data_IF_628596019882
#
_entry.id   IF_628596019882
#
_cell.length_a   1.000
_cell.length_b   1.000
_cell.length_c   1.000
_cell.angle_alpha   90.00
_cell.angle_beta   90.00
_cell.angle_gamma   90.00
#
_symmetry.space_group_name_H-M   'P 1'
#
loop_
_entity.id
_entity.type
_entity.pdbx_description
1 polymer ?
#
# COMPACT_ATOMS: atom_id res chain seq x y z
N UNK A 1 42.98 -72.87 -0.94
CA UNK A 1 42.88 -72.88 -2.33
C UNK A 1 41.38 -72.37 -2.63
N UNK A 2 41.61 -71.38 -3.31
CA UNK A 2 40.57 -71.03 -4.00
C UNK A 2 38.95 -69.94 -3.65
N UNK A 3 38.93 -69.36 -4.03
CA UNK A 3 38.87 -68.06 -4.36
C UNK A 3 37.69 -67.24 -4.73
N UNK A 4 37.61 -65.96 -5.18
CA UNK A 4 37.16 -64.65 -5.08
C UNK A 4 35.83 -64.73 -5.18
N UNK A 5 35.00 -63.68 -5.13
CA UNK A 5 34.03 -63.06 -5.80
C UNK A 5 33.47 -61.67 -4.97
N UNK A 6 34.37 -60.80 -5.67
CA UNK A 6 33.35 -59.94 -5.10
C UNK A 6 32.34 -59.15 -6.07
N UNK A 7 31.27 -58.41 -5.42
CA UNK A 7 30.29 -57.75 -5.98
C UNK A 7 30.12 -56.25 -5.47
N UNK A 8 30.75 -55.49 -6.42
CA UNK A 8 30.51 -54.05 -6.26
C UNK A 8 29.39 -53.64 -5.30
N UNK A 9 28.81 -52.52 -4.67
CA UNK A 9 28.45 -51.26 -4.82
C UNK A 9 27.95 -50.89 -6.23
N UNK A 10 26.89 -50.62 -5.84
CA UNK A 10 26.12 -49.11 -6.31
C UNK A 10 24.70 -48.67 -5.51
N UNK A 11 25.13 -47.76 -4.61
CA UNK A 11 23.80 -47.45 -4.03
C UNK A 11 24.06 -45.87 -4.63
N UNK A 12 23.74 -45.31 -5.78
CA UNK A 12 23.78 -44.03 -6.13
C UNK A 12 23.18 -42.85 -5.54
N UNK A 13 23.19 -41.74 -5.02
CA UNK A 13 22.98 -40.64 -5.28
C UNK A 13 21.69 -40.43 -5.93
N UNK A 14 20.66 -39.88 -5.03
CA UNK A 14 19.45 -39.17 -5.22
C UNK A 14 18.83 -38.44 -4.18
N UNK A 15 19.67 -37.26 -4.14
CA UNK A 15 19.21 -36.22 -2.82
C UNK A 15 19.45 -35.22 -3.77
N UNK A 16 18.68 -34.40 -4.29
CA UNK A 16 19.45 -32.71 -4.20
C UNK A 16 18.70 -32.16 -5.68
N UNK A 17 17.31 -32.16 -5.31
CA UNK A 17 16.31 -31.15 -5.97
C UNK A 17 14.84 -30.62 -6.09
N UNK A 18 14.75 -30.21 -4.78
CA UNK A 18 13.83 -29.76 -4.37
C UNK A 18 14.14 -28.21 -3.55
N UNK A 19 14.72 -27.51 -4.42
CA UNK A 19 14.31 -26.13 -3.35
C UNK A 19 14.82 -24.48 -4.33
N UNK A 20 13.55 -24.43 -5.35
CA UNK A 20 13.80 -23.38 -6.20
C UNK A 20 12.67 -22.77 -6.70
N UNK A 21 11.21 -23.21 -5.97
CA UNK A 21 10.00 -22.71 -6.69
C UNK A 21 9.48 -21.79 -5.40
N UNK A 22 10.25 -21.38 -4.49
CA UNK A 22 10.10 -20.51 -3.48
C UNK A 22 9.79 -18.82 -4.26
N UNK A 23 10.99 -18.62 -4.98
CA UNK A 23 11.11 -16.83 -5.15
C UNK A 23 10.54 -16.44 -5.69
N UNK A 24 9.76 -17.12 -6.65
CA UNK A 24 9.03 -16.61 -8.03
C UNK A 24 7.61 -15.65 -7.74
N UNK A 25 7.26 -16.07 -6.36
CA UNK A 25 6.14 -15.56 -5.96
C UNK A 25 5.73 -14.15 -5.19
N UNK A 26 7.08 -13.64 -4.66
CA UNK A 26 7.30 -12.56 -4.31
C UNK A 26 7.34 -11.10 -4.72
N UNK A 27 8.02 -11.53 -6.22
CA UNK A 27 7.84 -10.73 -7.45
C UNK A 27 7.03 -10.41 -8.20
N UNK A 28 5.93 -10.97 -8.19
CA UNK A 28 4.68 -11.17 -8.85
C UNK A 28 3.76 -9.94 -8.57
N UNK A 29 3.68 -9.89 -7.01
CA UNK A 29 2.78 -9.00 -6.14
C UNK A 29 3.61 -7.69 -6.32
N UNK A 30 4.68 -7.49 -7.02
CA UNK A 30 5.19 -5.48 -7.07
C UNK A 30 5.23 -5.36 -8.08
N UNK A 31 4.61 -5.82 -9.51
CA UNK A 31 4.47 -5.20 -10.61
C UNK A 31 3.24 -4.24 -10.61
N UNK A 32 2.66 -4.20 -9.40
CA UNK A 32 1.59 -3.00 -9.30
C UNK A 32 1.79 -2.07 -8.87
N UNK A 33 2.52 -2.48 -8.07
CA UNK A 33 3.00 -1.25 -7.01
C UNK A 33 4.20 0.02 -7.55
N UNK A 34 3.72 1.56 -7.79
CA UNK A 34 4.36 1.90 -8.59
C UNK A 34 5.33 2.51 -7.85
N UNK A 35 5.17 2.79 -6.17
CA UNK A 35 6.11 3.76 -5.50
C UNK A 35 7.28 2.99 -4.99
N UNK A 36 8.06 3.79 -4.58
CA UNK A 36 9.46 3.57 -3.81
C UNK A 36 9.61 2.37 -3.00
N UNK A 37 8.51 3.61 -1.84
CA UNK A 37 8.07 2.67 -0.82
C UNK A 37 7.53 1.23 -0.70
N UNK A 38 8.06 0.30 0.04
CA UNK A 38 7.76 -0.70 0.62
C UNK A 38 6.14 -0.77 0.72
N UNK A 39 5.27 -1.45 -0.15
CA UNK A 39 4.27 -1.62 0.44
C UNK A 39 3.63 -2.86 1.80
N UNK A 40 3.13 -1.96 2.16
CA UNK A 40 2.83 -2.75 4.25
C UNK A 40 1.09 -2.19 3.93
N UNK A 41 0.22 -3.33 3.69
CA UNK A 41 -1.20 -3.69 3.16
C UNK A 41 -1.43 -3.02 4.35
N UNK A 42 -1.21 -3.20 5.83
CA UNK A 42 -2.42 -2.88 7.16
C UNK A 42 -1.10 -2.48 8.12
N UNK A 43 -1.45 -1.91 9.04
CA UNK A 43 -1.11 -1.20 10.11
C UNK A 43 -0.63 -2.18 11.15
N UNK A 44 -0.04 -2.60 12.02
CA UNK A 44 0.07 -3.75 12.85
C UNK A 44 -0.01 -2.86 14.27
N UNK A 45 -0.89 -3.13 15.14
CA UNK A 45 -1.01 -2.21 16.54
C UNK A 45 0.26 -2.81 17.02
N UNK A 46 0.64 -3.90 17.10
CA UNK A 46 2.16 -4.41 18.04
C UNK A 46 3.41 -3.31 17.31
N UNK A 47 3.20 -2.58 16.27
CA UNK A 47 4.48 -1.85 15.85
C UNK A 47 4.70 -0.40 16.77
N UNK A 48 3.38 0.15 17.26
CA UNK A 48 3.19 0.92 17.94
C UNK A 48 2.86 1.56 18.90
N UNK A 49 1.63 0.30 19.30
CA UNK A 49 1.24 0.20 20.57
C UNK A 49 1.81 -0.56 22.06
N UNK A 50 2.49 0.07 22.88
CA UNK A 50 3.10 -0.26 24.36
C UNK A 50 1.93 -0.06 25.30
N UNK A 51 1.32 -0.04 25.08
CA UNK A 51 -0.06 -0.08 26.63
C UNK A 51 -0.74 -1.22 26.51
N UNK A 52 -1.62 -0.93 27.20
CA UNK A 52 -2.63 -2.43 27.57
C UNK A 52 -2.60 -3.27 26.46
N UNK A 53 -3.19 -4.85 26.36
CA UNK A 53 -3.60 -5.58 25.63
C UNK A 53 -4.78 -5.20 24.83
N UNK A 54 -4.68 -4.63 23.90
CA UNK A 54 -6.18 -4.19 23.30
C UNK A 54 -7.06 -5.13 23.12
N UNK A 55 -7.97 -4.74 23.35
CA UNK A 55 -9.93 -5.23 23.35
C UNK A 55 -10.30 -5.24 21.97
N UNK A 56 -10.89 -6.27 21.19
CA UNK A 56 -11.98 -6.13 19.87
C UNK A 56 -12.81 -4.93 20.30
N UNK A 57 -13.08 -3.88 19.88
CA UNK A 57 -13.65 -2.70 19.70
C UNK A 57 -15.24 -3.62 19.02
N UNK A 58 -16.09 -4.39 20.31
CA UNK A 58 -17.42 -4.28 19.16
C UNK A 58 -18.45 -3.14 18.40
N UNK A 59 -19.87 -3.38 18.67
CA UNK A 59 -20.15 -2.38 18.36
C UNK A 59 -20.45 -1.09 19.17
N UNK A 60 -18.83 -0.02 18.83
CA UNK A 60 -18.83 1.56 19.27
C UNK A 60 -19.80 2.53 19.69
N UNK A 61 -19.80 2.59 20.69
CA UNK A 61 -20.89 3.85 21.00
C UNK A 61 -20.79 5.27 20.48
N UNK A 62 -21.66 6.20 20.41
CA UNK A 62 -21.32 7.11 19.74
C UNK A 62 -20.08 8.06 19.74
N UNK A 63 -20.34 8.19 21.07
CA UNK A 63 -19.05 9.27 21.50
C UNK A 63 -17.57 8.71 20.79
N UNK A 64 -17.22 7.70 21.65
CA UNK A 64 -16.16 6.32 20.70
C UNK A 64 -15.64 7.01 19.40
N UNK A 65 -17.14 6.66 18.69
CA UNK A 65 -16.81 7.00 17.54
C UNK A 65 -16.83 8.61 16.96
N UNK A 66 -17.12 9.01 17.81
CA UNK A 66 -17.16 10.67 17.06
C UNK A 66 -15.75 11.74 17.69
N UNK A 67 -14.96 10.66 18.99
CA UNK A 67 -13.60 11.10 19.02
C UNK A 67 -12.94 10.66 18.20
N UNK A 68 -12.93 8.91 17.91
CA UNK A 68 -11.93 8.57 16.82
C UNK A 68 -12.30 9.39 15.57
N UNK A 69 -13.28 9.71 14.75
CA UNK A 69 -13.68 10.18 13.46
C UNK A 69 -13.02 11.59 13.62
N UNK A 70 -12.41 12.39 14.65
CA UNK A 70 -11.91 13.47 14.97
C UNK A 70 -10.64 13.08 14.89
N UNK A 71 -9.83 12.31 15.83
CA UNK A 71 -8.47 12.02 15.58
C UNK A 71 -7.81 11.73 14.57
N UNK A 72 -8.55 10.92 13.81
CA UNK A 72 -8.13 10.37 11.87
C UNK A 72 -8.77 11.98 11.20
N UNK A 73 -9.09 12.94 11.75
CA UNK A 73 -9.03 13.80 10.19
C UNK A 73 -7.46 14.33 9.92
N UNK A 74 -7.30 14.00 9.01
CA UNK A 74 -6.04 14.62 8.64
C UNK A 74 -5.99 16.66 8.53
N UNK A 75 -6.96 17.03 8.37
CA UNK A 75 -7.20 18.62 8.60
C UNK A 75 -7.26 18.82 9.80
N UNK A 76 -7.04 18.36 11.14
CA UNK A 76 -7.10 18.69 12.54
C UNK A 76 -5.67 18.54 12.94
N UNK A 77 -5.03 19.89 12.99
CA UNK A 77 -3.21 20.14 13.71
C UNK A 77 -3.58 19.32 14.65
N UNK A 78 -2.19 18.36 15.15
CA UNK A 78 -1.38 18.33 15.99
C UNK A 78 -1.94 18.10 17.29
N UNK A 79 -1.89 19.49 17.76
CA UNK A 79 -2.37 20.30 19.00
C UNK A 79 -3.39 19.96 18.97
N UNK A 80 -4.32 20.04 18.43
CA UNK A 80 -5.82 19.90 18.49
C UNK A 80 -6.13 18.49 18.54
N UNK A 81 -5.82 17.77 17.97
CA UNK A 81 -5.66 15.74 18.49
C UNK A 81 -5.58 15.58 19.70
N UNK A 82 -4.04 16.45 20.02
CA UNK A 82 -3.31 16.56 21.69
C UNK A 82 -4.68 16.36 22.65
N UNK A 83 -5.62 17.60 22.66
CA UNK A 83 -5.89 18.47 23.32
C UNK A 83 -7.40 17.13 23.56
N UNK A 84 -7.82 16.82 22.53
CA UNK A 84 -9.22 15.81 21.99
C UNK A 84 -8.94 15.11 22.64
N UNK A 85 -7.67 14.17 22.92
CA UNK A 85 -7.24 13.21 23.39
C UNK A 85 -7.02 12.86 25.05
N UNK A 86 -6.60 14.12 25.43
CA UNK A 86 -6.86 14.43 26.77
C UNK A 86 -8.24 15.14 27.37
N UNK A 87 -9.36 15.93 26.79
CA UNK A 87 -10.44 15.85 26.65
C UNK A 87 -11.08 14.36 27.11
N UNK A 88 -11.21 13.88 25.94
CA UNK A 88 -11.81 12.35 26.66
C UNK A 88 -11.46 11.50 27.41
N UNK A 89 -9.54 11.26 27.79
CA UNK A 89 -9.20 10.58 28.88
C UNK A 89 -9.94 11.19 30.44
N UNK A 90 -9.90 12.82 30.30
CA UNK A 90 -10.51 13.00 31.56
C UNK A 90 -11.91 12.82 31.60
N UNK A 91 -12.86 12.37 30.43
CA UNK A 91 -14.28 12.03 30.79
C UNK A 91 -14.47 10.83 30.76
N UNK A 92 -12.92 9.84 31.25
CA UNK A 92 -13.50 8.39 31.65
C UNK A 92 -13.19 8.11 33.09
N UNK A 93 -13.74 7.01 33.90
CA UNK A 93 -13.44 6.84 35.11
C UNK A 93 -12.17 6.25 35.09
N UNK A 94 -11.70 6.73 36.34
CA UNK A 94 -10.06 6.61 36.36
C UNK A 94 -10.05 5.05 36.19
N UNK A 95 -11.01 3.77 36.94
CA UNK A 95 -10.41 2.54 36.14
C UNK A 95 -10.99 2.19 35.34
N UNK A 96 -11.33 2.65 34.40
CA UNK A 96 -11.99 2.24 33.01
C UNK A 96 -11.19 2.88 32.30
N UNK A 97 -10.57 4.34 32.38
CA UNK A 97 -9.31 5.06 31.48
C UNK A 97 -8.86 4.27 30.59
N UNK A 98 -7.76 3.60 30.67
CA UNK A 98 -7.00 2.06 30.38
C UNK A 98 -7.37 1.52 29.23
N UNK A 99 -8.95 1.16 29.25
CA UNK A 99 -9.78 0.48 28.17
C UNK A 99 -10.07 1.30 27.57
N UNK A 100 -10.40 2.41 27.78
CA UNK A 100 -11.51 3.60 27.18
C UNK A 100 -9.92 4.09 26.12
N UNK A 101 -9.30 4.32 26.26
CA UNK A 101 -8.11 4.47 25.58
C UNK A 101 -7.35 3.61 24.78
N UNK A 102 -7.51 2.45 25.19
CA UNK A 102 -7.05 1.43 24.08
C UNK A 102 -8.23 1.04 23.17
N UNK A 103 -9.48 0.95 23.05
CA UNK A 103 -11.11 1.20 22.41
C UNK A 103 -10.93 2.22 21.83
N UNK A 104 -10.16 3.35 21.88
CA UNK A 104 -10.18 4.90 21.37
C UNK A 104 -8.74 4.42 20.37
N UNK A 105 -7.71 4.12 20.57
CA UNK A 105 -6.45 4.18 19.49
C UNK A 105 -6.90 2.49 18.59
N UNK A 106 -7.65 1.78 18.93
CA UNK A 106 -7.96 0.75 18.04
C UNK A 106 -9.40 0.94 17.15
N UNK A 107 -10.04 1.76 17.74
CA UNK A 107 -11.54 1.75 16.65
C UNK A 107 -10.36 3.20 15.30
N UNK A 108 -9.47 4.00 16.04
CA UNK A 108 -9.08 4.64 15.43
C UNK A 108 -8.01 4.66 13.64
N UNK A 109 -7.06 3.30 14.59
CA UNK A 109 -6.65 2.36 14.05
C UNK A 109 -7.01 1.85 12.65
N UNK A 110 -8.48 0.98 13.31
CA UNK A 110 -9.23 0.31 11.77
C UNK A 110 -9.69 1.09 10.75
N UNK A 111 -9.75 2.46 11.92
CA UNK A 111 -10.53 3.50 10.41
C UNK A 111 -9.21 3.61 9.49
N UNK A 112 -8.59 3.54 10.00
CA UNK A 112 -6.81 4.17 9.44
C UNK A 112 -6.62 3.63 8.17
N UNK A 113 -6.50 2.06 8.42
CA UNK A 113 -6.37 1.16 7.87
C UNK A 113 -7.48 0.95 6.42
N UNK A 114 -9.03 1.06 6.84
CA UNK A 114 -9.79 1.45 6.00
C UNK A 114 -8.63 2.16 5.28
N UNK A 115 -8.93 3.45 5.01
CA UNK A 115 -9.07 4.89 4.24
C UNK A 115 -7.20 4.56 3.57
N UNK A 116 -6.42 3.50 3.99
CA UNK A 116 -5.11 3.14 3.95
C UNK A 116 -5.21 2.50 2.73
N UNK A 117 -5.85 1.32 2.86
CA UNK A 117 -6.67 -0.40 1.86
C UNK A 117 -7.25 0.43 0.67
N UNK A 118 -7.96 1.49 0.87
CA UNK A 118 -9.09 2.61 -0.33
C UNK A 118 -7.79 3.47 -1.05
N UNK A 119 -6.56 3.78 -0.40
CA UNK A 119 -5.61 4.75 -0.86
C UNK A 119 -4.98 4.01 -1.82
N UNK A 120 -4.38 2.19 -1.21
CA UNK A 120 -3.36 1.74 -1.93
C UNK A 120 -4.32 0.82 -3.38
N UNK A 121 -5.33 0.21 -3.25
CA UNK A 121 -6.15 -0.29 -4.17
C UNK A 121 -6.45 1.45 -5.29
N UNK A 122 -6.63 2.52 -4.70
CA UNK A 122 -6.38 3.79 -5.77
C UNK A 122 -5.00 3.55 -6.72
N UNK A 123 -3.64 3.36 -5.81
CA UNK A 123 -2.57 3.26 -6.38
C UNK A 123 -2.35 2.60 -7.26
N UNK A 124 -2.98 1.53 -6.88
CA UNK A 124 -3.08 0.11 -7.71
C UNK A 124 -3.29 0.25 -9.30
N UNK A 125 -4.88 0.81 -9.01
CA UNK A 125 -5.25 1.33 -10.16
C UNK A 125 -5.10 2.13 -11.31
N UNK A 126 -4.37 3.08 -11.17
CA UNK A 126 -3.67 4.13 -11.75
C UNK A 126 -2.57 3.42 -12.17
N UNK A 127 -1.76 2.98 -11.29
CA UNK A 127 -0.39 2.33 -11.99
C UNK A 127 -0.70 1.34 -12.92
N UNK A 128 -1.82 0.67 -13.24
CA UNK A 128 -2.57 0.20 -14.40
C UNK A 128 -2.89 0.77 -14.79
N UNK A 129 -3.30 1.86 -15.01
CA UNK A 129 -3.55 2.88 -16.22
C UNK A 129 -2.64 3.84 -16.65
N UNK A 130 -1.76 3.67 -15.89
CA UNK A 130 -0.34 4.45 -16.63
C UNK A 130 0.32 3.29 -17.79
N UNK A 131 -0.07 2.34 -17.49
CA UNK A 131 0.65 1.00 -18.07
C UNK A 131 0.01 0.76 -19.28
N UNK A 132 -1.49 1.12 -19.50
CA UNK A 132 -1.89 0.94 -20.50
C UNK A 132 -2.19 2.07 -21.05
N UNK A 133 -1.75 3.28 -20.80
CA UNK A 133 -1.72 4.41 -21.87
C UNK A 133 -0.16 4.07 -22.35
N UNK A 134 0.88 3.62 -21.66
CA UNK A 134 2.27 3.63 -21.98
C UNK A 134 2.03 2.71 -23.36
N UNK A 135 1.57 1.67 -23.03
CA UNK A 135 1.13 0.73 -24.08
C UNK A 135 0.71 1.12 -25.42
N UNK A 136 -0.36 1.98 -25.26
CA UNK A 136 -1.02 2.83 -26.44
C UNK A 136 -0.34 4.04 -26.89
N UNK A 137 0.51 4.39 -26.34
CA UNK A 137 1.91 5.53 -26.72
C UNK A 137 2.58 4.68 -27.56
N UNK A 138 3.09 3.80 -27.36
CA UNK A 138 3.86 2.91 -27.69
C UNK A 138 3.35 2.08 -29.25
N UNK A 139 2.16 2.15 -29.02
CA UNK A 139 1.24 1.44 -30.53
C UNK A 139 1.24 2.13 -31.44
N UNK A 140 0.84 3.42 -30.94
CA UNK A 140 0.32 5.08 -31.91
C UNK A 140 1.69 5.35 -32.62
N UNK A 141 2.49 5.67 -31.60
CA UNK A 141 4.25 5.35 -32.52
C UNK A 141 4.57 4.64 -33.16
N UNK A 142 4.33 3.35 -33.11
CA UNK A 142 4.83 2.29 -34.04
C UNK A 142 3.42 2.27 -35.74
N UNK A 143 2.88 2.80 -35.35
CA UNK A 143 1.92 3.02 -36.45
C UNK A 143 1.61 3.89 -37.04
N UNK A 144 2.25 5.32 -36.67
CA UNK A 144 2.78 6.69 -37.16
C UNK A 144 3.84 5.96 -38.15
N UNK A 145 4.65 5.24 -37.47
CA UNK A 145 6.06 5.48 -38.68
C UNK A 145 5.62 4.43 -39.89
N UNK A 146 4.92 3.40 -39.75
CA UNK A 146 3.90 2.37 -40.54
C UNK A 146 3.30 3.50 -41.82
N UNK A 147 2.59 4.51 -41.01
CA UNK A 147 2.00 5.36 -41.94
C UNK A 147 2.73 6.61 -42.67
N UNK A 148 3.92 6.69 -42.20
CA UNK A 148 4.59 7.59 -42.65
C UNK A 148 5.60 7.07 -43.95
N UNK A 149 5.81 5.41 -44.26
CA UNK A 149 6.80 5.18 -44.78
C UNK A 149 5.81 4.09 -45.73
N UNK A 150 4.36 4.42 -45.83
CA UNK A 150 3.67 4.43 -46.93
C UNK A 150 3.53 5.13 -48.15
N UNK A 151 3.51 4.60 -49.46
CA UNK A 151 3.60 5.45 -50.68
C UNK A 151 2.38 5.49 -51.46
N UNK A 152 1.62 6.38 -51.61
CA UNK A 152 1.60 7.97 -51.25
C UNK A 152 1.32 7.50 -49.56
N UNK A 153 1.92 8.37 -48.70
CA UNK A 153 1.36 8.48 -47.48
C UNK A 153 -0.11 9.06 -47.08
N UNK A 154 -0.75 8.74 -46.24
CA UNK A 154 -1.69 9.68 -45.96
C UNK A 154 -1.81 10.61 -44.46
N UNK A 155 -1.34 11.85 -45.26
CA UNK A 155 -1.36 12.95 -44.58
C UNK A 155 -2.38 13.98 -43.74
N UNK A 156 -3.66 12.96 -43.51
CA UNK A 156 -4.60 13.14 -43.09
C UNK A 156 -5.04 12.06 -41.29
N UNK A 157 -4.51 11.06 -42.28
CA UNK A 157 -4.71 10.36 -40.96
C UNK A 157 -3.04 9.97 -39.67
N UNK A 158 -2.40 10.58 -40.90
CA UNK A 158 -1.19 10.91 -39.64
C UNK A 158 -1.30 11.60 -38.99
N UNK A 159 -2.27 12.97 -39.18
CA UNK A 159 -2.07 14.24 -38.68
C UNK A 159 -2.72 14.08 -37.30
N UNK A 160 -4.02 13.39 -37.47
CA UNK A 160 -4.52 12.78 -36.13
C UNK A 160 -4.01 11.57 -35.30
N UNK A 161 -3.52 10.60 -35.56
CA UNK A 161 -2.99 10.06 -34.72
C UNK A 161 -1.61 10.64 -34.21
N UNK A 162 -1.06 11.62 -34.58
CA UNK A 162 0.09 12.84 -34.32
C UNK A 162 -0.55 13.55 -33.25
N UNK A 163 -1.33 13.83 -33.48
CA UNK A 163 -2.30 14.63 -32.37
C UNK A 163 -3.07 13.46 -31.47
N UNK A 164 -3.38 12.63 -31.39
CA UNK A 164 -3.48 11.75 -30.63
C UNK A 164 -2.53 11.25 -30.07
N UNK A 165 -1.23 10.97 -30.03
CA UNK A 165 -0.15 10.54 -29.35
C UNK A 165 0.41 11.54 -28.59
N UNK A 166 0.65 12.69 -29.33
CA UNK A 166 0.93 14.16 -28.25
C UNK A 166 0.01 14.20 -27.07
N UNK A 167 -1.63 14.29 -27.53
CA UNK A 167 -2.47 14.12 -25.95
C UNK A 167 -2.17 13.33 -24.91
N UNK A 168 -1.64 11.63 -25.35
CA UNK A 168 -1.61 10.13 -24.42
C UNK A 168 -0.63 10.95 -23.93
N UNK A 169 0.53 11.46 -24.63
CA UNK A 169 1.78 11.52 -24.37
C UNK A 169 1.99 12.50 -23.22
N UNK A 170 1.16 13.82 -23.45
CA UNK A 170 0.97 15.13 -22.34
C UNK A 170 0.10 14.65 -20.72
N UNK A 171 -0.64 13.70 -21.44
CA UNK A 171 -1.47 12.91 -20.11
C UNK A 171 -0.48 12.09 -18.98
N UNK A 172 -0.03 10.85 -19.94
CA UNK A 172 0.73 10.26 -18.91
C UNK A 172 2.36 11.17 -17.89
N UNK A 173 2.94 12.29 -19.23
CA UNK A 173 3.55 13.16 -18.26
C UNK A 173 2.87 13.50 -17.09
N UNK A 174 1.93 13.96 -17.20
CA UNK A 174 0.91 15.04 -16.11
C UNK A 174 0.78 14.34 -15.14
N UNK A 175 0.43 12.64 -15.39
CA UNK A 175 -0.03 11.56 -14.21
C UNK A 175 1.24 11.12 -13.58
N UNK A 176 2.62 11.18 -14.43
CA UNK A 176 3.77 10.91 -13.72
C UNK A 176 4.36 11.65 -12.63
N UNK A 177 3.73 13.52 -13.30
CA UNK A 177 4.51 14.45 -11.79
C UNK A 177 3.51 14.17 -10.52
N UNK A 178 2.20 13.69 -10.16
CA UNK A 178 1.61 13.54 -9.44
C UNK A 178 1.74 12.12 -8.76
N UNK A 179 2.28 11.19 -9.27
CA UNK A 179 2.54 9.88 -8.84
C UNK A 179 3.31 10.13 -7.36
N UNK A 180 4.19 10.90 -7.21
CA UNK A 180 5.34 10.99 -5.33
C UNK A 180 3.97 11.07 -4.57
N UNK A 181 2.86 12.06 -4.87
CA UNK A 181 2.10 12.79 -4.17
C UNK A 181 1.13 11.73 -3.58
N UNK A 182 0.46 10.95 -4.59
CA UNK A 182 -0.39 9.84 -4.52
C UNK A 182 0.22 8.78 -3.21
N UNK A 183 1.58 8.33 -3.74
CA UNK A 183 2.20 7.38 -3.03
C UNK A 183 2.74 7.63 -1.55
N UNK A 184 2.95 9.13 -1.27
CA UNK A 184 2.80 9.94 0.04
C UNK A 184 1.74 9.38 1.02
N UNK A 185 0.40 9.33 0.43
CA UNK A 185 -0.52 9.03 1.18
C UNK A 185 -0.53 8.16 1.71
N UNK A 186 0.32 6.73 1.84
CA UNK A 186 -0.12 5.46 2.68
C UNK A 186 1.42 6.11 3.57
N UNK A 187 1.60 6.86 3.58
CA UNK A 187 2.94 7.14 4.53
C UNK A 187 2.25 8.29 5.49
N UNK A 188 1.73 9.17 4.92
CA UNK A 188 1.25 9.90 5.77
C UNK A 188 0.27 9.25 6.99
N UNK A 189 -0.65 8.29 6.31
CA UNK A 189 -1.45 7.88 7.09
C UNK A 189 -1.00 6.61 8.36
N UNK A 190 0.31 6.05 8.15
CA UNK A 190 1.07 5.69 8.73
C UNK A 190 1.29 6.63 10.21
N UNK A 191 2.28 7.42 9.54
CA UNK A 191 2.82 8.58 10.50
C UNK A 191 1.28 9.35 11.79
N UNK A 192 0.92 9.10 11.08
CA UNK A 192 -0.80 9.89 11.87
C UNK A 192 -0.67 8.57 12.99
N UNK A 193 -0.87 7.59 12.34
CA UNK A 193 -1.12 6.02 13.46
C UNK A 193 -0.77 5.95 14.45
N UNK A 194 0.87 6.16 14.04
CA UNK A 194 2.09 6.43 15.43
C UNK A 194 1.63 7.49 15.89
N UNK A 195 1.41 8.50 15.66
CA UNK A 195 1.56 10.33 16.65
C UNK A 195 -0.22 9.73 17.17
N UNK A 196 -0.99 9.12 17.07
CA UNK A 196 -2.14 9.08 17.97
C UNK A 196 -1.89 7.51 18.73
N UNK A 197 -0.95 6.72 18.42
CA UNK A 197 -0.44 5.90 19.38
C UNK A 197 0.22 7.07 20.73
N UNK A 198 1.19 7.39 20.12
CA UNK A 198 2.33 8.29 21.29
C UNK A 198 0.94 8.83 22.13
N UNK A 199 0.08 10.00 21.27
CA UNK A 199 -0.60 10.88 22.04
C UNK A 199 -1.46 9.98 22.86
N UNK A 200 -2.34 9.05 22.56
CA UNK A 200 -3.00 7.80 23.43
C UNK A 200 -2.14 7.71 24.93
N UNK A 201 -0.93 7.25 24.36
CA UNK A 201 -0.40 6.10 25.28
C UNK A 201 -0.07 7.06 26.65
N UNK A 202 0.27 8.86 26.53
CA UNK A 202 0.68 9.32 27.38
C UNK A 202 -0.72 9.69 28.25
N UNK A 203 -1.74 9.05 27.81
CA UNK A 203 -3.19 9.54 28.84
C UNK A 203 -3.42 8.21 29.56
N UNK A 204 -2.82 7.06 29.58
CA UNK A 204 -2.84 5.68 30.12
C UNK A 204 -2.21 6.20 31.71
N UNK A 205 -2.54 5.44 32.53
CA UNK A 205 -2.58 5.72 34.24
C UNK A 205 -1.06 4.97 34.35
#
# INVERSE_FOLDING_TARGET
MRSIGQILRALGIWAGLTLVASQHQVLAQASDWPCVQRLVPELEPGLMWSGPALEPVGRPGPELQEAARKLIDPKVPADKVTAQVQDFAAQQPEGERARAMGQLFALSLDWLNDEREAVIRGVRRDAVGQKELADRIVAETKELAKLQAASPPDAATIGQLQTARDWDTRIFGDRQKQLSLVCDQPVQLEQRAFALARTIQKQLP
#
